data_IF_581747730894
#
_entry.id   IF_581747730894
#
_cell.length_a   1.000
_cell.length_b   1.000
_cell.length_c   1.000
_cell.angle_alpha   90.00
_cell.angle_beta   90.00
_cell.angle_gamma   90.00
#
_symmetry.space_group_name_H-M   'P 1'
#
loop_
_entity.id
_entity.type
_entity.pdbx_description
1 polymer ?
#
# COMPACT_ATOMS: atom_id res chain seq x y z
N UNK A 1 9.74 3.97 14.46
CA UNK A 1 9.53 3.33 15.93
C UNK A 1 9.87 2.18 15.81
N UNK A 2 10.15 1.65 16.75
CA UNK A 2 10.14 -0.27 16.66
C UNK A 2 10.01 -0.72 18.07
N UNK A 3 9.22 -1.39 17.92
CA UNK A 3 8.91 -2.19 18.92
C UNK A 3 9.24 -3.91 19.03
N UNK A 4 9.02 -4.93 20.16
CA UNK A 4 9.03 -5.87 20.61
C UNK A 4 7.62 -6.48 20.52
N UNK A 5 7.02 -7.48 19.91
CA UNK A 5 5.60 -7.99 20.13
C UNK A 5 6.20 -9.72 20.99
N UNK A 6 5.39 -9.90 21.41
CA UNK A 6 5.12 -11.16 22.31
C UNK A 6 4.51 -12.33 21.08
N UNK A 7 5.21 -12.87 20.70
CA UNK A 7 4.56 -14.54 19.81
C UNK A 7 3.72 -15.39 21.00
N UNK A 8 2.62 -15.78 20.91
CA UNK A 8 2.11 -17.08 21.23
C UNK A 8 0.90 -17.55 20.20
N UNK A 9 0.71 -18.75 21.15
CA UNK A 9 -0.37 -19.87 20.25
C UNK A 9 -2.01 -19.53 20.68
N UNK A 10 -2.27 -19.20 19.71
CA UNK A 10 -4.25 -19.58 19.50
C UNK A 10 -4.72 -20.43 19.31
N UNK A 11 -5.19 -21.43 19.73
CA UNK A 11 -5.10 -22.79 18.88
C UNK A 11 -4.45 -23.40 18.56
N UNK A 12 -4.07 -24.28 17.30
CA UNK A 12 -3.12 -24.51 16.38
C UNK A 12 -2.35 -23.79 15.67
N UNK A 13 -2.96 -22.25 15.81
CA UNK A 13 -2.11 -21.44 15.06
C UNK A 13 -1.29 -20.50 15.70
N UNK A 14 0.46 -19.71 15.20
CA UNK A 14 0.89 -18.78 15.48
C UNK A 14 0.02 -17.67 15.48
N UNK A 15 -0.01 -16.60 16.92
CA UNK A 15 -0.60 -15.40 17.15
C UNK A 15 0.75 -14.40 17.15
N UNK A 16 0.86 -12.65 16.96
CA UNK A 16 1.65 -11.83 17.76
C UNK A 16 0.44 -10.84 18.19
N UNK A 17 1.22 -10.52 19.39
CA UNK A 17 0.18 -9.30 20.34
C UNK A 17 0.50 -8.24 19.85
N UNK A 18 0.02 -7.86 19.00
CA UNK A 18 0.56 -6.21 18.44
C UNK A 18 0.86 -5.30 19.78
N UNK A 19 1.32 -4.13 19.89
CA UNK A 19 1.32 -3.21 20.90
C UNK A 19 0.36 -2.04 20.26
N UNK A 20 -0.07 -1.45 21.14
CA UNK A 20 -1.37 -0.17 20.84
C UNK A 20 -1.01 0.36 19.34
N UNK A 21 0.57 1.03 19.24
CA UNK A 21 1.19 2.17 18.12
C UNK A 21 1.33 1.04 17.31
N UNK A 22 1.23 -0.50 17.13
CA UNK A 22 0.82 -0.85 15.62
C UNK A 22 -0.86 -1.48 15.50
N UNK A 23 -1.99 -0.89 16.20
CA UNK A 23 -3.03 -1.31 16.20
C UNK A 23 -3.77 -0.82 14.82
N UNK A 24 -4.46 -2.04 13.90
CA UNK A 24 -4.49 -1.47 12.49
C UNK A 24 -5.79 -1.52 12.90
N UNK A 25 -7.10 -0.46 12.11
CA UNK A 25 -8.45 -0.24 11.81
C UNK A 25 -9.11 -1.73 11.40
N UNK A 26 -10.26 -2.49 11.50
CA UNK A 26 -11.07 -3.32 11.04
C UNK A 26 -11.09 -4.75 12.06
N UNK A 27 -11.65 -5.63 11.30
CA UNK A 27 -11.46 -6.41 11.77
C UNK A 27 -10.24 -8.10 11.00
N UNK A 28 -9.71 -7.60 9.90
CA UNK A 28 -9.57 -8.48 8.56
C UNK A 28 -7.96 -7.79 8.40
N UNK A 29 -6.75 -9.04 7.77
CA UNK A 29 -5.52 -7.79 7.54
C UNK A 29 -4.79 -8.74 5.98
N UNK A 30 -4.28 -8.25 5.28
CA UNK A 30 -4.28 -8.95 4.39
C UNK A 30 -2.33 -9.44 4.77
N UNK A 31 -1.92 -10.58 4.44
CA UNK A 31 -0.98 -10.98 4.84
C UNK A 31 -0.18 -12.02 3.78
N UNK A 32 1.13 -10.76 3.79
CA UNK A 32 2.08 -11.24 2.24
C UNK A 32 3.38 -11.48 3.13
N UNK A 33 4.43 -12.25 2.69
CA UNK A 33 5.89 -12.51 3.13
C UNK A 33 6.92 -12.57 2.06
N UNK A 34 7.89 -11.42 2.38
CA UNK A 34 8.88 -10.88 1.95
C UNK A 34 10.22 -11.54 2.46
N UNK A 35 11.11 -12.38 2.36
CA UNK A 35 12.06 -13.19 2.91
C UNK A 35 11.59 -13.79 4.73
N UNK A 36 12.21 -13.14 4.86
CA UNK A 36 11.92 -13.89 6.75
C UNK A 36 11.09 -12.13 7.48
N UNK A 37 10.01 -11.61 6.64
CA UNK A 37 9.60 -10.38 7.27
C UNK A 37 7.68 -10.75 6.64
N UNK A 38 7.07 -10.69 7.74
CA UNK A 38 5.78 -10.71 7.30
C UNK A 38 5.07 -9.46 7.28
N UNK A 39 4.33 -8.93 6.49
CA UNK A 39 3.90 -7.76 5.97
C UNK A 39 2.44 -8.18 6.30
N UNK A 40 1.54 -7.29 7.41
CA UNK A 40 0.27 -6.91 7.67
C UNK A 40 -0.30 -5.65 7.43
N UNK A 41 -1.59 -5.92 6.10
CA UNK A 41 -1.97 -4.56 5.61
C UNK A 41 -3.42 -4.86 5.93
N UNK A 42 -4.23 -3.70 6.35
CA UNK A 42 -5.72 -3.68 6.83
C UNK A 42 -6.45 -3.63 5.32
N UNK A 43 -7.12 -4.52 5.52
CA UNK A 43 -8.34 -4.50 4.35
C UNK A 43 -9.70 -3.72 4.43
N UNK A 44 -9.99 -3.09 5.47
CA UNK A 44 -10.77 -2.30 5.57
C UNK A 44 -9.78 -0.72 5.52
N UNK A 45 -9.83 -0.46 4.06
CA UNK A 45 -9.06 1.09 4.69
C UNK A 45 -10.05 2.03 4.64
N UNK A 46 -9.09 3.00 6.20
CA UNK A 46 -9.67 4.38 6.46
C UNK A 46 -10.17 4.96 4.78
N UNK A 47 -11.34 5.79 5.33
CA UNK A 47 -11.43 6.47 3.69
C UNK A 47 -10.81 7.60 3.16
N UNK A 48 -10.17 7.74 1.50
CA UNK A 48 -8.94 8.44 1.36
C UNK A 48 -9.05 9.93 1.93
N UNK A 49 -7.98 10.17 2.45
CA UNK A 49 -7.62 11.33 2.88
C UNK A 49 -7.46 12.25 1.74
N UNK A 50 -8.17 12.92 0.71
CA UNK A 50 -7.93 13.47 -0.34
C UNK A 50 -6.95 14.79 0.08
N UNK A 51 -6.97 15.34 1.20
CA UNK A 51 -6.32 16.25 2.05
C UNK A 51 -4.80 16.31 2.34
N UNK A 52 -4.25 15.00 3.34
CA UNK A 52 -3.27 14.51 3.12
C UNK A 52 -2.74 14.07 1.78
N UNK A 53 -3.05 13.58 0.69
CA UNK A 53 -2.50 12.80 -0.30
C UNK A 53 -2.37 14.48 -1.01
N UNK A 54 -3.08 15.50 -1.20
CA UNK A 54 -2.89 16.82 -2.25
C UNK A 54 -1.88 17.46 -1.24
N UNK A 55 -1.70 17.53 -0.06
CA UNK A 55 -0.62 17.98 0.85
C UNK A 55 1.17 17.41 0.37
N UNK A 56 0.67 15.72 0.02
CA UNK A 56 1.78 15.42 -0.34
C UNK A 56 2.58 15.42 -2.12
N UNK A 57 1.29 15.29 -2.66
CA UNK A 57 1.78 15.82 -3.81
C UNK A 57 2.24 17.23 -4.24
N UNK A 58 1.66 18.11 -3.64
CA UNK A 58 2.48 19.98 -3.39
C UNK A 58 3.73 19.84 -2.96
N UNK A 59 4.00 18.78 -2.33
CA UNK A 59 5.35 18.84 -2.22
C UNK A 59 6.75 18.46 -3.00
N UNK A 60 6.10 17.72 -3.88
CA UNK A 60 6.65 17.23 -5.25
C UNK A 60 6.32 18.48 -6.20
N UNK A 61 5.73 19.34 -6.17
CA UNK A 61 5.53 20.72 -7.42
C UNK A 61 6.49 21.27 -7.72
N UNK A 62 7.51 21.67 -7.01
CA UNK A 62 8.76 21.88 -7.34
C UNK A 62 10.18 20.91 -7.94
N UNK A 63 9.79 20.10 -7.89
CA UNK A 63 10.50 19.31 -8.60
C UNK A 63 10.58 18.87 -10.10
N UNK A 64 12.05 19.53 -10.85
CA UNK A 64 12.31 19.16 -12.06
C UNK A 64 11.50 18.13 -12.66
N UNK A 65 10.53 18.26 -13.56
CA UNK A 65 9.92 17.28 -13.84
C UNK A 65 11.14 16.66 -15.39
N UNK A 66 11.48 15.35 -15.45
CA UNK A 66 12.30 15.42 -16.94
C UNK A 66 11.84 15.49 -17.83
N UNK A 67 12.28 15.90 -18.80
CA UNK A 67 11.95 15.64 -20.17
C UNK A 67 12.00 14.47 -20.68
N UNK A 68 10.07 13.93 -20.62
CA UNK A 68 9.58 12.80 -21.50
C UNK A 68 10.55 12.89 -22.73
N UNK A 69 10.99 11.69 -23.40
CA UNK A 69 11.02 11.58 -24.89
C UNK A 69 9.56 11.88 -25.70
N UNK A 70 9.57 12.61 -26.66
CA UNK A 70 8.83 12.36 -27.46
C UNK A 70 8.05 11.15 -27.63
N UNK A 71 7.15 11.41 -27.19
CA UNK A 71 6.09 10.46 -26.90
C UNK A 71 5.53 9.64 -28.43
N UNK A 72 6.14 8.65 -28.74
CA UNK A 72 5.70 7.71 -30.49
C UNK A 72 4.28 8.32 -30.86
N UNK A 73 4.22 8.81 -31.86
CA UNK A 73 2.58 8.79 -32.45
C UNK A 73 1.89 7.28 -31.98
N UNK A 74 0.81 7.82 -31.28
CA UNK A 74 0.07 7.05 -31.03
C UNK A 74 -0.06 5.83 -32.09
N UNK A 75 0.06 4.75 -32.20
CA UNK A 75 -0.09 3.80 -33.36
C UNK A 75 -1.50 3.43 -33.13
N UNK A 76 -2.68 3.61 -34.29
CA UNK A 76 -4.28 3.15 -33.73
C UNK A 76 -4.52 1.55 -33.62
N UNK A 77 -5.20 1.69 -32.57
CA UNK A 77 -5.47 0.42 -31.86
C UNK A 77 -5.94 -0.37 -33.04
N UNK A 78 -5.07 -1.11 -34.38
CA UNK A 78 -5.86 -1.91 -35.40
C UNK A 78 -6.98 -3.12 -34.50
N UNK A 79 -7.37 -3.25 -33.32
CA UNK A 79 -7.93 -4.15 -32.61
C UNK A 79 -8.99 -3.46 -31.66
N UNK A 80 -9.99 -2.64 -32.14
CA UNK A 80 -11.08 -2.00 -31.32
C UNK A 80 -12.11 -2.74 -31.97
N UNK A 81 -12.21 -4.11 -31.79
CA UNK A 81 -13.34 -5.28 -32.17
C UNK A 81 -14.23 -5.07 -31.27
N UNK A 82 -15.26 -4.33 -31.49
CA UNK A 82 -16.74 -4.35 -30.45
C UNK A 82 -17.70 -5.50 -31.01
N UNK A 83 -17.55 -6.89 -30.66
CA UNK A 83 -18.64 -7.43 -30.73
C UNK A 83 -19.23 -7.51 -29.25
#
# INVERSE_FOLDING_TARGET
>A
MAATAKLFKHGRSQAVRLPKEFRMPGTEVRVSKVGNKVILEPLEKPPFDVEAWRAKLDAYLDVDFPELPDEPPLEPDDEVTFD
#
